data_IF_804171068214
#
_entry.id   IF_804171068214
#
_cell.length_a   1.000
_cell.length_b   1.000
_cell.length_c   1.000
_cell.angle_alpha   90.00
_cell.angle_beta   90.00
_cell.angle_gamma   90.00
#
_symmetry.space_group_name_H-M   'P 1'
#
loop_
_entity.id
_entity.type
_entity.pdbx_description
1 polymer ?
#
# COMPACT_ATOMS: atom_id res chain seq x y z
N UNK A 1 -4.14 -12.37 -0.46
CA UNK A 1 -3.77 -11.35 0.66
C UNK A 1 -4.24 -10.21 -0.49
N UNK A 2 -4.30 -8.55 0.44
CA UNK A 2 -4.36 -7.16 -0.06
C UNK A 2 -3.31 -6.33 0.12
N UNK A 3 -2.69 -5.80 -0.66
CA UNK A 3 -1.95 -4.77 -1.13
C UNK A 3 -2.45 -3.28 -1.65
N UNK A 4 -1.81 -2.16 -1.14
CA UNK A 4 -2.16 -1.08 -1.64
C UNK A 4 -1.08 -0.79 -2.28
N UNK A 5 -0.83 -0.02 -3.87
CA UNK A 5 -0.13 0.24 -4.89
C UNK A 5 -0.59 1.70 -4.77
N UNK A 6 0.37 2.55 -4.93
CA UNK A 6 -0.14 4.50 -5.55
C UNK A 6 1.47 4.40 -6.07
N UNK A 7 0.82 4.91 -7.62
CA UNK A 7 1.69 5.91 -8.73
C UNK A 7 1.14 7.03 -8.45
N UNK A 8 2.41 7.84 -8.01
CA UNK A 8 2.54 9.39 -8.53
C UNK A 8 2.43 9.77 -10.14
N UNK A 9 2.15 11.28 -10.16
CA UNK A 9 2.32 11.85 -11.54
C UNK A 9 3.95 11.86 -11.83
N UNK A 10 4.96 11.39 -11.35
CA UNK A 10 6.56 11.46 -11.54
C UNK A 10 6.93 10.00 -12.18
N UNK A 11 5.77 8.81 -11.34
CA UNK A 11 5.78 7.41 -11.89
C UNK A 11 6.42 6.86 -10.40
N UNK A 12 6.79 7.84 -9.72
CA UNK A 12 7.23 7.29 -8.27
C UNK A 12 6.36 6.23 -7.89
N UNK A 13 6.10 4.83 -7.89
CA UNK A 13 5.48 3.63 -6.48
C UNK A 13 5.88 3.90 -5.55
N UNK A 14 5.07 3.48 -4.64
CA UNK A 14 4.53 3.35 -2.93
C UNK A 14 3.69 2.56 -3.28
N UNK A 15 4.34 1.06 -2.05
CA UNK A 15 3.18 0.22 -1.20
C UNK A 15 2.75 1.02 0.01
N UNK A 16 1.66 1.03 0.21
CA UNK A 16 0.88 1.68 1.34
C UNK A 16 0.41 0.80 2.60
N UNK A 17 0.55 1.15 3.46
CA UNK A 17 -0.14 0.44 4.55
C UNK A 17 -1.01 0.88 4.79
N UNK A 18 -2.14 1.94 4.84
CA UNK A 18 -3.25 2.31 4.89
C UNK A 18 -3.41 3.67 3.79
N UNK A 19 -4.67 4.06 3.73
CA UNK A 19 -4.87 5.43 3.17
C UNK A 19 -6.48 5.61 3.10
N UNK A 20 -6.63 6.92 2.87
CA UNK A 20 -8.12 7.13 3.24
C UNK A 20 -8.81 8.10 2.26
N UNK A 21 -9.89 7.51 1.65
CA UNK A 21 -9.90 8.25 0.61
C UNK A 21 -11.29 8.97 1.46
N UNK A 22 -10.95 10.64 1.40
CA UNK A 22 -11.71 11.78 1.71
C UNK A 22 -12.64 12.96 0.74
N UNK A 23 -12.81 13.86 0.72
CA UNK A 23 -12.92 14.64 0.05
C UNK A 23 -13.11 16.50 0.67
N UNK A 24 -13.11 17.38 0.11
CA UNK A 24 -13.24 18.79 0.24
C UNK A 24 -13.78 19.19 -0.76
N UNK A 25 -14.55 20.25 0.44
CA UNK A 25 -15.71 21.21 -0.65
C UNK A 25 -14.85 22.75 -0.38
N UNK A 26 -14.75 23.05 -2.06
CA UNK A 26 -14.45 24.39 -2.11
C UNK A 26 -15.75 25.34 -1.95
N UNK A 27 -15.64 26.44 -1.31
CA UNK A 27 -17.35 26.90 -0.50
C UNK A 27 -17.42 27.88 -1.16
N UNK A 28 -16.52 28.74 -1.90
CA UNK A 28 -16.42 29.46 -3.11
C UNK A 28 -17.13 28.92 -4.65
N UNK A 29 -17.01 27.60 -4.74
CA UNK A 29 -17.24 27.10 -6.23
C UNK A 29 -18.28 26.31 -6.02
N UNK A 30 -18.64 25.74 -4.74
CA UNK A 30 -19.25 24.45 -4.58
C UNK A 30 -18.83 23.15 -4.88
N UNK A 31 -17.27 23.66 -5.43
CA UNK A 31 -16.96 21.97 -6.23
C UNK A 31 -16.39 21.24 -5.52
N UNK A 32 -16.52 19.57 -5.39
CA UNK A 32 -16.82 18.81 -4.53
C UNK A 32 -15.35 18.10 -5.11
N UNK A 33 -14.01 18.31 -4.32
CA UNK A 33 -12.88 17.49 -5.08
C UNK A 33 -12.21 16.07 -3.74
N UNK A 34 -12.02 15.27 -4.56
CA UNK A 34 -11.43 13.87 -4.26
C UNK A 34 -10.03 13.87 -3.48
N UNK A 35 -10.11 13.48 -2.29
CA UNK A 35 -8.38 13.15 -1.75
C UNK A 35 -7.66 11.95 -1.19
N UNK A 36 -6.47 11.13 -1.28
CA UNK A 36 -6.35 10.43 -0.74
C UNK A 36 -4.94 10.62 0.33
N UNK A 37 -5.28 10.08 1.35
CA UNK A 37 -4.69 10.59 2.86
C UNK A 37 -4.13 8.95 3.00
N UNK A 38 -3.15 9.75 3.38
CA UNK A 38 -1.78 8.66 4.29
C UNK A 38 -1.57 9.20 5.52
N UNK A 39 -1.58 10.34 6.16
CA UNK A 39 -1.21 11.12 6.79
C UNK A 39 -2.55 11.17 8.39
N UNK A 40 -2.78 10.81 9.06
CA UNK A 40 -4.20 10.73 9.91
C UNK A 40 -3.95 12.02 10.39
N UNK A 41 -2.94 12.90 10.35
CA UNK A 41 -3.66 14.04 11.44
C UNK A 41 -4.16 15.54 10.00
N UNK A 42 -4.03 14.94 8.75
CA UNK A 42 -4.88 15.46 8.10
C UNK A 42 -6.21 15.29 7.98
N UNK A 43 -6.35 14.34 8.15
CA UNK A 43 -8.18 13.50 8.52
C UNK A 43 -8.78 14.76 8.96
N UNK A 44 -8.56 15.87 10.10
CA UNK A 44 -9.32 16.70 10.22
C UNK A 44 -9.76 17.90 8.99
N UNK A 45 -8.96 18.23 8.63
CA UNK A 45 -8.75 19.21 7.15
C UNK A 45 -9.81 18.86 6.04
N UNK A 46 -10.46 17.62 5.89
CA UNK A 46 -11.40 16.80 5.07
C UNK A 46 -12.75 16.16 5.16
N UNK A 47 -13.32 16.34 4.44
CA UNK A 47 -14.56 15.43 4.81
C UNK A 47 -15.35 14.57 4.02
N UNK A 48 -15.87 13.38 5.38
CA UNK A 48 -15.83 11.95 4.38
C UNK A 48 -16.76 12.29 3.29
N UNK A 49 -16.67 10.61 2.54
CA UNK A 49 -17.00 10.18 1.10
C UNK A 49 -18.54 9.80 1.18
N UNK A 50 -18.98 8.90 1.99
CA UNK A 50 -19.82 8.31 1.98
C UNK A 50 -20.74 9.13 3.75
N UNK A 51 -22.05 8.55 3.38
CA UNK A 51 -23.37 8.88 4.41
C UNK A 51 -23.74 7.69 5.39
N UNK A 52 -22.82 7.21 6.33
CA UNK A 52 -23.59 6.44 7.56
C UNK A 52 -23.96 7.08 8.30
N UNK A 53 -25.01 7.05 8.87
CA UNK A 53 -25.32 7.22 10.35
C UNK A 53 -26.08 8.84 10.51
N UNK A 54 -26.28 9.28 9.24
CA UNK A 54 -26.22 11.10 8.92
C UNK A 54 -25.12 11.41 8.80
N UNK A 55 -23.91 11.11 9.16
CA UNK A 55 -22.79 11.47 9.67
C UNK A 55 -21.81 11.00 8.08
N UNK A 56 -21.01 11.92 7.30
CA UNK A 56 -20.07 11.51 6.36
C UNK A 56 -18.90 11.40 7.21
N UNK A 57 -18.57 10.21 6.42
CA UNK A 57 -16.83 9.41 6.70
C UNK A 57 -16.67 8.61 5.71
N UNK A 58 -14.95 9.11 5.61
CA UNK A 58 -14.34 8.23 4.82
C UNK A 58 -13.90 7.38 4.59
N UNK A 59 -13.42 6.48 3.41
CA UNK A 59 -13.28 4.90 3.21
C UNK A 59 -12.06 4.93 3.30
N UNK A 60 -11.74 3.77 4.32
CA UNK A 60 -10.11 3.19 4.79
C UNK A 60 -9.79 2.29 4.39
N UNK A 61 -9.03 2.23 3.42
CA UNK A 61 -8.21 1.07 2.89
C UNK A 61 -6.82 0.70 3.57
N UNK A 62 -6.71 -0.79 3.84
CA UNK A 62 -5.65 -1.34 4.62
C UNK A 62 -4.58 -2.19 3.62
N UNK A 63 -3.62 -2.41 3.79
CA UNK A 63 -2.76 -3.49 4.11
C UNK A 63 -2.11 -4.58 4.81
N UNK A 64 -3.13 -5.36 5.38
CA UNK A 64 -2.99 -6.24 6.53
C UNK A 64 -1.54 -7.05 6.84
N UNK A 65 -0.62 -7.18 5.20
CA UNK A 65 0.48 -7.77 5.70
C UNK A 65 1.79 -7.59 5.29
N UNK A 66 1.81 -6.14 5.47
CA UNK A 66 2.57 -5.19 5.16
C UNK A 66 2.69 -4.29 6.46
N UNK A 67 3.91 -4.99 7.12
CA UNK A 67 4.73 -4.08 8.74
C UNK A 67 6.10 -3.37 7.86
N UNK A 68 6.63 -2.33 8.33
CA UNK A 68 7.48 -2.08 7.67
C UNK A 68 7.70 -0.88 8.86
N UNK A 69 8.72 -0.07 8.85
CA UNK A 69 9.21 1.04 9.96
C UNK A 69 7.76 1.86 10.19
N UNK A 70 7.63 1.41 11.22
CA UNK A 70 6.44 2.23 12.15
C UNK A 70 5.86 3.60 12.11
N UNK A 71 6.81 4.23 11.74
CA UNK A 71 6.92 6.15 11.62
C UNK A 71 6.14 6.18 9.77
N UNK A 72 6.48 5.21 9.31
CA UNK A 72 6.22 5.44 7.83
C UNK A 72 4.40 4.98 7.40
N UNK A 73 4.38 5.64 6.43
CA UNK A 73 2.98 4.57 6.27
C UNK A 73 2.69 4.41 4.61
N UNK A 74 4.12 4.93 3.60
CA UNK A 74 4.63 4.57 2.42
C UNK A 74 5.98 4.16 2.29
N UNK A 75 6.07 2.68 1.28
CA UNK A 75 7.29 2.25 1.14
C UNK A 75 7.13 2.51 -0.19
N UNK A 76 8.93 3.23 -0.42
CA UNK A 76 8.96 3.81 -2.09
C UNK A 76 9.45 1.82 -2.69
N UNK A 77 8.88 1.77 -3.92
CA UNK A 77 9.22 0.67 -4.44
C UNK A 77 10.34 1.14 -5.74
N UNK A 78 10.44 0.29 -6.46
CA UNK A 78 11.10 0.05 -7.74
C UNK A 78 10.26 -0.27 -9.03
N UNK A 79 10.71 0.43 -10.07
CA UNK A 79 10.01 0.35 -11.39
C UNK A 79 8.68 0.49 -11.73
N UNK A 80 7.74 0.13 -12.43
CA UNK A 80 6.69 1.04 -12.56
C UNK A 80 4.97 -0.01 -12.83
N UNK A 81 3.99 0.34 -12.34
CA UNK A 81 3.11 -0.43 -12.37
C UNK A 81 2.01 -0.08 -14.13
N UNK A 82 2.49 -0.66 -14.71
CA UNK A 82 1.61 -0.90 -16.38
C UNK A 82 2.01 -2.32 -16.71
N UNK A 83 1.47 -2.58 -17.56
CA UNK A 83 1.23 -4.07 -18.48
C UNK A 83 2.69 -4.41 -18.80
N UNK A 84 3.57 -5.74 -18.58
CA UNK A 84 4.61 -6.18 -19.02
C UNK A 84 5.70 -5.95 -18.68
N UNK A 85 5.33 -4.32 -17.08
CA UNK A 85 6.25 -3.98 -16.16
C UNK A 85 6.24 -5.01 -15.07
N UNK A 86 7.66 -4.82 -14.39
CA UNK A 86 7.45 -4.98 -12.32
C UNK A 86 7.83 -4.08 -11.82
N UNK A 87 7.55 -3.86 -10.89
CA UNK A 87 7.91 -3.33 -9.21
C UNK A 87 8.29 -4.32 -8.37
N UNK A 88 9.12 -3.78 -7.63
CA UNK A 88 9.96 -4.66 -6.41
C UNK A 88 10.81 -3.87 -5.51
N UNK A 89 10.60 -4.24 -4.17
CA UNK A 89 11.64 -3.37 -3.23
C UNK A 89 11.80 -4.38 -1.85
N UNK A 90 12.10 -4.24 -1.20
CA UNK A 90 12.33 -4.54 -0.05
C UNK A 90 11.46 -4.37 1.43
N UNK A 91 10.70 -4.79 2.41
CA UNK A 91 10.09 -4.67 3.26
C UNK A 91 10.40 -5.63 4.48
N UNK A 92 11.31 -4.04 5.00
CA UNK A 92 12.42 -4.86 6.30
C UNK A 92 11.42 -4.74 7.85
N UNK A 93 11.44 -5.54 8.08
CA UNK A 93 10.70 -5.37 9.46
C UNK A 93 11.85 -5.80 10.66
N UNK A 94 12.33 -4.52 11.57
CA UNK A 94 13.56 -4.61 12.29
C UNK A 94 13.06 -5.63 13.70
N UNK A 95 14.26 -5.64 14.24
CA UNK A 95 14.11 -6.98 15.23
C UNK A 95 13.28 -5.92 16.87
N UNK A 96 13.33 -4.70 16.92
CA UNK A 96 12.96 -3.92 17.55
C UNK A 96 11.55 -3.37 17.18
N UNK A 97 10.57 -3.62 15.72
CA UNK A 97 9.87 -3.52 15.34
C UNK A 97 8.26 -3.98 16.71
N UNK A 98 7.64 -3.04 17.24
CA UNK A 98 6.39 -3.65 18.26
C UNK A 98 5.89 -4.53 17.12
N UNK A 99 5.35 -4.82 15.83
CA UNK A 99 4.66 -5.87 15.19
C UNK A 99 5.87 -7.32 14.77
N UNK A 100 6.86 -7.07 15.32
CA UNK A 100 7.72 -8.50 14.95
C UNK A 100 7.49 -9.59 15.87
N UNK A 101 6.56 -10.46 15.19
CA UNK A 101 6.58 -11.95 16.31
C UNK A 101 7.31 -12.50 17.13
N UNK A 102 8.43 -12.47 16.62
CA UNK A 102 10.07 -12.96 17.43
C UNK A 102 10.01 -11.85 18.88
N UNK A 103 9.67 -11.21 19.03
CA UNK A 103 9.66 -10.00 20.39
C UNK A 103 8.52 -10.21 20.86
N UNK A 104 8.74 -10.40 21.81
CA UNK A 104 8.12 -10.70 23.21
C UNK A 104 8.15 -9.71 24.48
N UNK A 105 7.11 -8.50 24.79
CA UNK A 105 7.02 -7.54 25.21
C UNK A 105 7.44 -7.89 26.85
N UNK A 106 7.23 -9.18 27.29
CA UNK A 106 6.83 -9.56 28.44
C UNK A 106 7.86 -10.35 29.24
N UNK A 107 8.18 -11.24 27.60
CA UNK A 107 9.10 -12.39 28.29
C UNK A 107 10.55 -12.00 28.55
N UNK A 108 11.38 -11.95 29.57
CA UNK A 108 12.27 -11.70 30.10
C UNK A 108 13.86 -11.96 28.66
N UNK A 109 13.79 -12.96 28.44
CA UNK A 109 15.17 -13.43 27.39
C UNK A 109 14.48 -13.12 25.72
N UNK A 110 13.14 -12.40 25.71
CA UNK A 110 12.64 -12.24 24.19
C UNK A 110 12.24 -10.91 23.80
N UNK A 111 12.98 -9.94 24.67
CA UNK A 111 12.70 -8.38 24.83
C UNK A 111 12.96 -7.79 23.01
N UNK A 112 13.95 -8.62 21.97
CA UNK A 112 14.24 -8.62 20.89
C UNK A 112 13.31 -9.39 20.10
N UNK A 113 13.30 -9.29 18.71
CA UNK A 113 12.84 -9.95 17.71
C UNK A 113 14.31 -10.37 16.77
N UNK A 114 13.78 -10.67 15.48
CA UNK A 114 14.91 -10.84 14.56
C UNK A 114 14.51 -9.86 13.43
N UNK A 115 15.40 -9.35 12.59
CA UNK A 115 15.70 -9.15 11.00
C UNK A 115 14.70 -9.62 10.11
N UNK A 116 13.96 -9.23 9.60
CA UNK A 116 13.13 -9.70 8.86
C UNK A 116 12.94 -9.08 7.87
N UNK A 117 13.42 -9.68 6.59
CA UNK A 117 13.69 -8.91 5.24
C UNK A 117 12.80 -9.63 4.21
N UNK A 118 12.01 -9.25 3.47
CA UNK A 118 10.80 -9.49 2.55
C UNK A 118 11.27 -8.86 1.17
N UNK A 119 12.24 -9.39 0.18
CA UNK A 119 11.95 -9.17 -1.20
C UNK A 119 11.07 -8.93 -1.92
N UNK A 120 9.99 -8.72 -2.14
CA UNK A 120 9.03 -8.47 -2.96
C UNK A 120 8.92 -8.17 -4.01
N UNK A 121 8.39 -9.41 -5.58
CA UNK A 121 8.58 -8.65 -6.71
C UNK A 121 7.29 -8.87 -7.67
N UNK A 122 6.60 -8.10 -8.11
CA UNK A 122 5.47 -8.19 -8.74
C UNK A 122 5.64 -7.86 -10.36
N UNK A 123 5.31 -9.04 -11.27
CA UNK A 123 5.75 -8.98 -12.60
C UNK A 123 3.79 -8.78 -13.66
N UNK A 124 3.98 -7.62 -14.06
CA UNK A 124 2.36 -7.75 -14.80
C UNK A 124 2.59 -8.45 -15.78
N UNK A 125 1.46 -9.03 -15.95
CA UNK A 125 1.25 -9.52 -17.69
C UNK A 125 1.24 -8.60 -18.92
N UNK A 126 1.61 -8.93 -19.64
CA UNK A 126 1.38 -8.13 -21.11
C UNK A 126 -0.02 -7.94 -21.44
N UNK A 127 -0.44 -6.57 -21.65
CA UNK A 127 -1.57 -6.18 -22.08
C UNK A 127 -2.55 -7.52 -23.09
N UNK A 128 -3.74 -7.53 -22.32
CA UNK A 128 -4.71 -8.82 -23.16
C UNK A 128 -5.10 -7.93 -24.07
N UNK A 129 -5.11 -7.99 -25.05
CA UNK A 129 -6.01 -7.29 -26.08
C UNK A 129 -7.11 -7.61 -26.69
N UNK A 130 -7.99 -8.63 -25.26
CA UNK A 130 -8.92 -9.14 -26.00
C UNK A 130 -10.06 -8.95 -24.80
N UNK A 131 -9.70 -8.03 -23.90
CA UNK A 131 -9.58 -7.57 -22.42
C UNK A 131 -9.96 -6.12 -22.70
N UNK A 132 -11.05 -5.08 -22.58
CA UNK A 132 -10.81 -3.95 -22.88
C UNK A 132 -10.59 -3.22 -21.19
N UNK A 133 -10.58 -4.28 -20.17
CA UNK A 133 -10.37 -3.94 -18.87
C UNK A 133 -8.74 -3.95 -18.75
N UNK A 134 -8.35 -4.55 -19.15
CA UNK A 134 -6.95 -4.73 -19.19
C UNK A 134 -5.89 -3.64 -19.26
N UNK A 135 -4.99 -3.39 -18.56
CA UNK A 135 -4.03 -2.48 -18.26
C UNK A 135 -4.70 -0.95 -18.23
N UNK A 136 -6.24 -0.98 -17.66
CA UNK A 136 -6.58 0.18 -17.62
C UNK A 136 -7.41 -0.24 -15.92
N UNK A 137 -7.83 -0.14 -15.76
CA UNK A 137 -8.88 -0.98 -14.66
C UNK A 137 -8.41 -2.26 -13.88
N UNK A 138 -8.33 -2.68 -14.54
CA UNK A 138 -7.10 -4.93 -14.11
C UNK A 138 -5.94 -4.72 -14.33
N UNK A 139 -4.98 -5.19 -13.37
CA UNK A 139 -3.67 -5.04 -14.05
C UNK A 139 -3.63 -6.99 -12.83
N UNK A 140 -2.64 -8.23 -13.96
CA UNK A 140 -2.54 -9.77 -13.47
C UNK A 140 -0.97 -9.92 -13.40
N UNK A 141 -1.03 -10.91 -12.52
CA UNK A 141 0.57 -10.96 -12.94
C UNK A 141 1.10 -11.97 -11.75
N UNK A 142 2.30 -12.26 -11.27
CA UNK A 142 3.07 -13.09 -10.87
C UNK A 142 3.46 -12.32 -9.65
N UNK A 143 3.20 -12.92 -8.68
CA UNK A 143 3.99 -11.97 -7.32
C UNK A 143 5.08 -13.12 -6.55
N UNK A 144 6.32 -12.92 -6.72
CA UNK A 144 7.75 -13.40 -6.14
C UNK A 144 7.97 -12.80 -4.73
N UNK A 145 8.74 -13.76 -3.73
CA UNK A 145 9.15 -13.10 -2.68
C UNK A 145 10.46 -14.05 -1.84
N UNK A 146 11.14 -13.77 -1.56
CA UNK A 146 11.82 -14.01 -0.61
C UNK A 146 12.00 -13.28 0.69
N UNK A 147 11.74 -14.06 1.45
CA UNK A 147 11.85 -14.17 3.21
C UNK A 147 13.06 -14.64 3.54
N UNK A 148 13.69 -13.86 4.51
CA UNK A 148 15.16 -13.95 4.92
C UNK A 148 14.97 -13.62 6.33
N UNK A 149 15.93 -14.18 7.66
CA UNK A 149 15.79 -13.81 8.85
C UNK A 149 14.56 -15.04 9.26
N UNK A 150 13.95 -15.51 8.91
CA UNK A 150 13.33 -16.67 9.73
C UNK A 150 13.68 -17.92 9.86
N UNK A 151 14.34 -18.60 8.91
CA UNK A 151 15.43 -19.23 8.41
C UNK A 151 16.38 -19.42 8.07
N UNK A 152 17.31 -20.58 8.29
CA UNK A 152 18.70 -20.47 7.74
C UNK A 152 18.91 -20.09 6.22
N UNK A 153 18.15 -20.99 5.72
CA UNK A 153 18.15 -20.91 3.91
C UNK A 153 16.40 -19.70 3.49
N UNK A 154 16.62 -19.34 2.68
CA UNK A 154 15.83 -18.19 2.27
C UNK A 154 14.61 -18.70 1.99
N UNK A 155 13.40 -17.83 2.53
CA UNK A 155 11.86 -19.08 1.91
C UNK A 155 11.89 -18.27 0.55
N UNK A 156 11.47 -19.04 -0.42
CA UNK A 156 10.54 -18.56 -1.71
C UNK A 156 9.40 -18.89 -1.98
N UNK A 157 8.42 -17.54 -2.24
CA UNK A 157 7.19 -17.80 -2.17
C UNK A 157 6.90 -17.68 -3.74
N UNK A 158 6.12 -18.16 -4.47
CA UNK A 158 5.18 -17.46 -5.97
C UNK A 158 3.71 -17.51 -6.31
N UNK A 159 2.90 -16.52 -6.01
CA UNK A 159 1.70 -16.80 -6.64
C UNK A 159 1.22 -15.81 -7.32
N UNK A 160 0.18 -16.14 -8.02
CA UNK A 160 -0.66 -14.90 -9.10
C UNK A 160 -1.50 -13.82 -8.32
N UNK A 161 -1.26 -12.72 -8.59
CA UNK A 161 -2.15 -11.37 -7.98
C UNK A 161 -2.96 -10.55 -9.26
N UNK A 162 -4.13 -10.44 -8.74
CA UNK A 162 -5.24 -9.52 -9.62
C UNK A 162 -5.15 -8.00 -8.83
N UNK A 163 -4.81 -6.87 -9.21
CA UNK A 163 -5.02 -5.27 -8.95
C UNK A 163 -6.05 -4.94 -9.63
N UNK A 164 -6.83 -4.53 -8.74
CA UNK A 164 -8.24 -3.20 -9.68
C UNK A 164 -7.63 -1.46 -9.30
N UNK A 165 -7.56 -1.05 -10.14
CA UNK A 165 -7.48 0.47 -10.12
C UNK A 165 -8.97 1.36 -9.20
N UNK A 166 -8.37 1.58 -7.69
CA UNK A 166 -9.91 2.11 -7.19
C UNK A 166 -9.56 3.71 -6.84
N UNK A 167 -8.29 4.43 -7.88
CA UNK A 167 -9.10 5.58 -7.62
C UNK A 167 -7.49 6.07 -8.96
N UNK A 168 -7.68 7.26 -9.21
CA UNK A 168 -7.39 8.09 -10.20
C UNK A 168 -6.33 9.00 -10.02
N UNK A 169 -6.78 9.52 -8.32
CA UNK A 169 -6.01 10.22 -7.87
C UNK A 169 -4.25 10.46 -7.81
N UNK A 170 -3.74 10.78 -8.03
CA UNK A 170 -2.42 10.81 -8.14
C UNK A 170 -1.42 11.54 -6.79
N UNK A 171 -1.87 12.27 -6.39
CA UNK A 171 -1.30 13.32 -5.20
C UNK A 171 -1.54 12.74 -4.08
N UNK A 172 -1.01 11.94 -3.11
CA UNK A 172 -1.40 11.48 -1.18
C UNK A 172 -1.14 13.24 -0.89
N UNK A 173 -2.16 12.92 0.69
CA UNK A 173 -2.16 14.05 1.35
C UNK A 173 -1.83 15.80 0.79
N UNK A 174 -2.57 15.86 -0.62
CA UNK A 174 -2.87 17.13 -0.82
C UNK A 174 -3.34 18.09 -0.14
N UNK A 175 -2.08 18.65 0.68
CA UNK A 175 -2.56 20.26 0.79
C UNK A 175 -2.58 21.27 -0.44
N UNK A 176 -3.70 22.14 -0.06
CA UNK A 176 -4.34 22.82 -0.64
C UNK A 176 -3.48 23.67 -2.24
#
# INVERSE_FOLDING_TARGET
>A
MKIILHEDTSGKVNLLRKVTLMQKVNTLTNQVTRHLITDDNLLPDYEGVVRRDGKLVGIRMSSLYFDFDSALNELPLMGSIASGNAVSGFVNLAQDHPNNPFRHLYHPDHKQGIDIIREIKMTFDPLDTNNPQSGVYNLKGIYEETLKGVHKIPIKMRGTFVLNRVSVIAKLNANQ
#
